data_IF_906892360486
#
_entry.id   IF_906892360486
#
_cell.length_a   1.000
_cell.length_b   1.000
_cell.length_c   1.000
_cell.angle_alpha   90.00
_cell.angle_beta   90.00
_cell.angle_gamma   90.00
#
_symmetry.space_group_name_H-M   'P 1'
#
loop_
_entity.id
_entity.type
_entity.pdbx_description
1 polymer ?
#
# COMPACT_ATOMS: atom_id res chain seq x y z
N UNK A 1 24.58 -8.74 5.46
CA UNK A 1 24.12 -10.09 4.47
C UNK A 1 25.69 -10.91 4.17
N UNK A 2 25.09 -12.24 4.14
CA UNK A 2 26.42 -13.01 3.84
C UNK A 2 26.89 -13.18 2.14
N UNK A 3 27.79 -14.13 1.80
CA UNK A 3 28.38 -13.82 0.47
C UNK A 3 27.35 -14.38 -0.05
N UNK A 4 26.35 -15.24 -0.16
CA UNK A 4 25.61 -15.65 -0.89
C UNK A 4 24.61 -14.33 -1.34
N UNK A 5 24.26 -13.31 -0.63
CA UNK A 5 23.01 -12.29 -0.84
C UNK A 5 24.36 -11.46 -2.21
N UNK A 6 25.39 -11.32 -1.90
CA UNK A 6 26.01 -10.39 -2.49
C UNK A 6 26.29 -11.04 -4.26
N UNK A 7 26.03 -12.32 -3.91
CA UNK A 7 26.53 -13.13 -5.56
C UNK A 7 24.93 -13.24 -6.24
N UNK A 8 24.17 -13.07 -4.99
CA UNK A 8 22.77 -13.04 -6.20
C UNK A 8 22.24 -11.71 -6.37
N UNK A 9 22.65 -10.46 -5.76
CA UNK A 9 22.87 -9.12 -6.42
C UNK A 9 23.11 -8.83 -7.53
N UNK A 10 24.56 -9.38 -7.81
CA UNK A 10 25.51 -9.54 -9.01
C UNK A 10 24.45 -10.14 -10.04
N UNK A 11 23.77 -11.09 -9.62
CA UNK A 11 23.12 -12.08 -10.85
C UNK A 11 21.69 -11.09 -10.95
N UNK A 12 21.22 -10.60 -10.03
CA UNK A 12 19.84 -9.87 -10.40
C UNK A 12 20.31 -8.90 -11.47
N UNK A 13 21.44 -8.19 -11.15
CA UNK A 13 21.96 -6.75 -11.61
C UNK A 13 22.19 -7.19 -13.01
N UNK A 14 22.48 -8.80 -13.60
CA UNK A 14 23.17 -8.55 -14.43
C UNK A 14 21.67 -9.18 -15.81
N UNK A 15 20.96 -9.88 -14.79
CA UNK A 15 19.34 -10.01 -15.55
C UNK A 15 18.71 -8.41 -15.48
N UNK A 16 18.81 -7.58 -14.94
CA UNK A 16 17.92 -6.57 -15.41
C UNK A 16 18.53 -5.50 -16.55
N UNK A 17 20.30 -5.67 -16.39
CA UNK A 17 20.94 -5.43 -17.71
C UNK A 17 20.42 -5.65 -18.91
N UNK A 18 20.40 -6.81 -18.93
CA UNK A 18 20.77 -7.72 -20.31
C UNK A 18 18.63 -7.70 -20.91
N UNK A 19 17.87 -7.94 -19.75
CA UNK A 19 16.17 -7.93 -19.92
C UNK A 19 15.47 -6.92 -19.80
N UNK A 20 15.87 -6.02 -18.88
CA UNK A 20 15.03 -4.17 -19.17
C UNK A 20 15.78 -3.56 -19.94
N UNK A 21 14.85 -2.53 -20.87
CA UNK A 21 15.79 -1.41 -21.70
C UNK A 21 15.76 -0.71 -20.62
N UNK A 22 17.01 0.56 -20.85
CA UNK A 22 16.98 1.70 -20.34
C UNK A 22 15.91 2.68 -19.55
N UNK A 23 15.68 2.56 -20.81
CA UNK A 23 13.72 3.60 -20.46
C UNK A 23 12.34 3.09 -19.82
N UNK A 24 12.68 1.68 -18.97
CA UNK A 24 11.06 1.05 -19.11
C UNK A 24 11.43 1.72 -17.53
N UNK A 25 10.06 2.46 -17.36
CA UNK A 25 9.66 3.20 -16.24
C UNK A 25 8.69 2.42 -15.46
N UNK A 26 8.98 1.17 -15.74
CA UNK A 26 7.76 0.39 -14.86
C UNK A 26 6.38 -0.23 -15.02
N UNK A 27 6.09 -0.79 -14.22
CA UNK A 27 4.60 -1.23 -14.88
C UNK A 27 3.32 -0.17 -14.26
N UNK A 28 3.77 0.68 -13.89
CA UNK A 28 3.26 2.20 -13.47
C UNK A 28 2.72 2.90 -14.22
N UNK A 29 3.36 2.40 -15.76
CA UNK A 29 3.20 3.41 -16.87
C UNK A 29 2.06 2.67 -18.05
N UNK A 30 1.21 3.37 -18.89
CA UNK A 30 0.66 3.20 -19.81
C UNK A 30 0.91 2.58 -20.64
N UNK A 31 2.31 2.67 -20.89
CA UNK A 31 2.92 1.72 -21.97
C UNK A 31 3.10 0.38 -22.50
N UNK A 32 1.64 -0.22 -23.00
CA UNK A 32 1.74 -2.04 -23.41
C UNK A 32 3.22 -2.31 -23.47
N UNK A 33 4.13 -2.05 -24.11
CA UNK A 33 5.43 -2.53 -24.22
C UNK A 33 5.96 -2.92 -22.69
N UNK A 34 5.92 -2.13 -21.81
CA UNK A 34 6.40 -2.17 -20.78
C UNK A 34 5.68 -3.44 -19.78
N UNK A 35 4.42 -3.58 -20.16
CA UNK A 35 3.73 -4.74 -19.78
C UNK A 35 4.37 -6.12 -20.47
N UNK A 36 4.49 -6.38 -21.24
CA UNK A 36 5.38 -7.40 -22.36
C UNK A 36 7.07 -7.38 -21.74
N UNK A 37 7.51 -6.52 -21.46
CA UNK A 37 8.85 -6.45 -20.89
C UNK A 37 8.26 -7.10 -19.18
N UNK A 38 7.53 -7.22 -18.70
CA UNK A 38 7.54 -7.02 -16.81
C UNK A 38 6.98 -8.61 -17.25
N UNK A 39 5.99 -8.83 -17.81
CA UNK A 39 5.62 -10.80 -18.40
C UNK A 39 6.56 -11.53 -18.50
N UNK A 40 7.87 -10.91 -19.49
CA UNK A 40 8.79 -11.83 -19.79
C UNK A 40 10.14 -12.20 -18.60
N UNK A 41 10.30 -10.54 -18.10
CA UNK A 41 11.15 -11.13 -17.16
C UNK A 41 10.65 -12.31 -15.49
N UNK A 42 9.51 -11.71 -15.43
CA UNK A 42 8.87 -12.83 -14.38
C UNK A 42 8.96 -14.07 -14.71
N UNK A 43 8.50 -14.08 -16.01
CA UNK A 43 8.96 -16.17 -16.53
C UNK A 43 10.39 -16.19 -16.49
N UNK A 44 11.10 -15.14 -16.54
CA UNK A 44 12.50 -15.51 -16.57
C UNK A 44 13.11 -15.64 -15.14
N UNK A 45 12.26 -14.85 -14.39
CA UNK A 45 12.72 -15.25 -12.73
C UNK A 45 12.17 -16.36 -12.16
N UNK A 46 11.26 -16.79 -13.04
CA UNK A 46 10.21 -18.02 -11.98
C UNK A 46 11.30 -19.24 -12.85
N UNK A 47 11.43 -19.25 -14.33
CA UNK A 47 12.57 -20.30 -14.40
C UNK A 47 13.75 -20.16 -13.75
N UNK A 48 14.11 -19.27 -13.05
CA UNK A 48 15.39 -19.45 -12.42
C UNK A 48 15.01 -19.78 -10.79
N UNK A 49 14.04 -20.03 -10.46
CA UNK A 49 13.73 -20.04 -9.24
C UNK A 49 13.78 -19.16 -8.30
N UNK A 50 13.44 -17.54 -9.21
CA UNK A 50 13.97 -16.35 -7.96
C UNK A 50 12.64 -15.45 -7.87
N UNK A 51 11.67 -15.66 -9.01
CA UNK A 51 10.45 -14.80 -8.68
C UNK A 51 9.83 -15.00 -7.35
N UNK A 52 9.71 -16.20 -6.71
CA UNK A 52 9.03 -16.64 -5.21
C UNK A 52 10.12 -17.14 -4.65
N UNK A 53 11.34 -16.59 -4.69
CA UNK A 53 12.46 -17.34 -4.03
C UNK A 53 12.45 -17.54 -2.77
N UNK A 54 11.83 -16.80 -1.67
CA UNK A 54 11.79 -16.92 -0.74
C UNK A 54 10.24 -17.94 0.12
N UNK A 55 9.57 -18.00 -1.07
CA UNK A 55 8.42 -19.54 -1.11
C UNK A 55 9.01 -20.94 -0.57
N UNK A 56 8.16 -21.55 0.43
CA UNK A 56 8.23 -22.98 0.13
C UNK A 56 8.90 -23.72 -1.48
N UNK A 57 9.41 -24.52 -1.19
CA UNK A 57 9.48 -25.63 -2.58
C UNK A 57 8.80 -25.98 -3.37
N UNK A 58 7.84 -26.54 -2.12
CA UNK A 58 6.70 -27.24 -2.73
C UNK A 58 5.47 -25.86 -3.39
N UNK A 59 5.44 -24.74 -3.24
CA UNK A 59 4.95 -23.89 -3.93
C UNK A 59 5.77 -23.06 -4.67
N UNK A 60 6.67 -23.42 -5.18
CA UNK A 60 8.21 -22.96 -6.67
C UNK A 60 8.88 -22.21 -5.80
N UNK A 61 9.00 -21.98 -4.79
CA UNK A 61 10.56 -20.89 -4.19
C UNK A 61 11.53 -22.20 -3.88
N UNK A 62 11.99 -21.17 -3.17
CA UNK A 62 13.90 -21.95 -2.53
C UNK A 62 13.63 -21.70 -1.39
N UNK A 63 12.83 -21.69 -0.91
CA UNK A 63 12.54 -21.40 1.17
C UNK A 63 13.83 -20.16 1.38
N UNK A 64 14.57 -19.30 0.21
CA UNK A 64 15.06 -18.49 0.68
C UNK A 64 15.04 -17.76 2.17
N UNK A 65 16.32 -16.98 2.80
CA UNK A 65 16.53 -16.42 3.91
C UNK A 65 15.18 -15.05 3.67
N UNK A 66 14.70 -14.62 4.78
CA UNK A 66 14.12 -12.74 4.68
C UNK A 66 15.66 -11.89 3.92
N UNK A 67 16.81 -12.49 4.20
CA UNK A 67 17.67 -11.93 3.66
C UNK A 67 18.05 -11.93 2.42
N UNK A 68 17.87 -12.50 1.65
CA UNK A 68 18.03 -12.62 0.19
C UNK A 68 16.67 -12.26 -0.46
N UNK A 69 15.22 -12.67 -0.10
CA UNK A 69 14.11 -12.26 -0.23
C UNK A 69 14.08 -10.62 -0.30
N UNK A 70 15.36 -9.89 0.55
CA UNK A 70 15.29 -8.26 0.84
C UNK A 70 16.62 -7.46 -0.35
N UNK A 71 17.33 -8.50 -0.33
CA UNK A 71 18.17 -8.44 -1.73
C UNK A 71 17.37 -8.56 -3.11
N UNK A 72 16.60 -9.58 -3.47
CA UNK A 72 15.18 -9.08 -4.36
C UNK A 72 14.45 -8.16 -4.76
N UNK A 73 14.18 -7.99 -3.37
CA UNK A 73 13.18 -6.21 -3.28
C UNK A 73 13.84 -4.84 -3.55
N UNK A 74 14.81 -4.86 -3.20
CA UNK A 74 15.97 -4.21 -3.47
C UNK A 74 16.61 -3.59 -5.12
N UNK A 75 16.64 -5.03 -5.50
CA UNK A 75 16.61 -5.07 -7.10
C UNK A 75 16.07 -4.75 -7.55
N UNK A 76 14.59 -5.12 -7.19
CA UNK A 76 14.10 -5.02 -8.20
C UNK A 76 13.23 -3.46 -8.68
N UNK A 77 12.89 -2.82 -7.09
CA UNK A 77 12.72 -1.13 -6.91
C UNK A 77 14.16 -0.30 -7.14
N UNK A 78 15.00 -0.89 -7.30
CA UNK A 78 16.03 -0.18 -7.90
C UNK A 78 15.74 0.23 -9.52
N UNK A 79 14.93 -0.69 -9.79
CA UNK A 79 14.77 -0.49 -11.54
C UNK A 79 13.60 -0.73 -12.16
N UNK A 80 12.78 -0.01 -10.74
CA UNK A 80 11.11 0.23 -11.55
C UNK A 80 10.01 -1.10 -11.21
N UNK A 81 10.94 -2.09 -10.36
CA UNK A 81 9.80 -3.31 -10.07
C UNK A 81 9.81 -4.01 -11.31
N UNK A 82 10.78 -4.69 -12.20
CA UNK A 82 10.68 -5.22 -13.64
C UNK A 82 9.80 -6.34 -13.89
N UNK A 83 8.97 -7.11 -12.47
CA UNK A 83 7.86 -7.66 -11.92
C UNK A 83 6.49 -7.40 -12.44
N UNK A 84 7.10 -5.72 -12.78
CA UNK A 84 5.41 -5.25 -12.98
C UNK A 84 3.92 -5.43 -12.07
N UNK A 85 2.75 -5.84 -12.35
CA UNK A 85 1.71 -5.87 -11.89
C UNK A 85 1.88 -7.22 -10.95
N UNK A 86 2.62 -8.43 -11.25
CA UNK A 86 3.08 -9.80 -11.11
C UNK A 86 3.64 -9.45 -9.20
N UNK A 87 4.30 -8.63 -8.67
CA UNK A 87 4.50 -8.63 -7.60
C UNK A 87 4.01 -8.45 -6.43
N UNK A 88 2.46 -8.33 -6.65
CA UNK A 88 1.37 -8.48 -5.88
C UNK A 88 1.07 -9.89 -5.63
N UNK A 89 1.29 -10.67 -6.08
CA UNK A 89 0.39 -11.66 -6.28
C UNK A 89 2.01 -12.54 -5.48
N UNK A 90 2.69 -12.25 -5.83
CA UNK A 90 4.17 -12.67 -5.17
C UNK A 90 4.42 -12.36 -3.88
N UNK A 91 4.29 -11.01 -3.71
CA UNK A 91 4.51 -10.73 -2.29
C UNK A 91 3.34 -10.96 -0.95
N UNK A 92 2.20 -10.78 -1.46
CA UNK A 92 1.19 -11.02 -0.82
C UNK A 92 0.13 -11.63 -0.65
N UNK A 93 -0.26 -11.65 -2.16
CA UNK A 93 -1.52 -12.44 -2.33
C UNK A 93 -0.88 -13.89 -2.18
N UNK A 94 -0.22 -14.61 -2.76
CA UNK A 94 0.41 -16.29 -2.56
C UNK A 94 0.75 -16.36 -0.91
N UNK A 95 1.37 -15.56 -0.65
CA UNK A 95 1.93 -15.68 1.02
C UNK A 95 0.68 -15.77 2.04
N UNK A 96 -0.17 -15.00 1.84
CA UNK A 96 -1.85 -14.97 2.56
C UNK A 96 -2.51 -16.46 2.12
N UNK A 97 -2.51 -16.89 0.60
CA UNK A 97 -2.67 -18.39 -0.09
C UNK A 97 -2.12 -18.96 0.63
N UNK A 98 -1.01 -19.09 0.36
CA UNK A 98 -0.20 -20.31 1.67
C UNK A 98 -0.43 -20.69 3.19
N UNK A 99 -1.11 -19.46 3.94
CA UNK A 99 -1.50 -19.63 4.76
C UNK A 99 -2.52 -19.83 5.32
N UNK A 100 -3.81 -19.15 4.66
CA UNK A 100 -5.10 -19.54 4.85
C UNK A 100 -5.89 -19.67 3.79
N UNK A 101 -5.03 -20.21 2.41
CA UNK A 101 -6.50 -21.02 1.63
C UNK A 101 -6.62 -22.74 2.08
N UNK A 102 -7.26 -22.80 1.40
CA UNK A 102 -7.89 -24.65 1.76
C UNK A 102 -6.68 -24.76 0.39
N UNK A 103 -6.02 -26.37 0.60
CA UNK A 103 -5.67 -26.87 -0.52
C UNK A 103 -5.88 -27.06 -2.08
N UNK A 104 -7.23 -26.59 -2.39
CA UNK A 104 -7.67 -26.66 -3.86
C UNK A 104 -7.21 -25.17 -4.08
N UNK A 105 -7.21 -24.25 -3.27
CA UNK A 105 -6.90 -22.99 -3.41
C UNK A 105 -5.84 -23.10 -3.86
N UNK A 106 -5.02 -23.32 -2.98
CA UNK A 106 -3.28 -23.07 -3.34
C UNK A 106 -3.14 -24.04 -4.61
N UNK A 107 -3.37 -25.54 -4.66
CA UNK A 107 -3.35 -25.92 -6.04
C UNK A 107 -3.48 -24.93 -7.30
N UNK A 108 -4.59 -24.60 -7.14
CA UNK A 108 -5.06 -23.77 -8.15
C UNK A 108 -4.45 -22.47 -8.46
N UNK A 109 -4.35 -21.44 -7.18
CA UNK A 109 -3.73 -20.48 -7.31
C UNK A 109 -1.86 -20.46 -7.49
N UNK A 110 -1.37 -21.06 -6.64
CA UNK A 110 0.13 -20.63 -6.25
C UNK A 110 1.05 -21.28 -7.37
N UNK A 111 0.69 -22.27 -8.21
CA UNK A 111 1.42 -22.40 -9.23
C UNK A 111 1.79 -21.08 -10.41
N UNK A 112 0.19 -21.12 -10.76
CA UNK A 112 0.37 -19.46 -11.71
C UNK A 112 0.72 -18.12 -11.31
N UNK A 113 0.69 -18.10 -9.91
CA UNK A 113 1.94 -16.64 -9.20
C UNK A 113 3.28 -17.16 -9.46
N UNK A 114 3.56 -18.51 -9.02
CA UNK A 114 4.67 -19.06 -8.75
C UNK A 114 5.76 -18.60 -10.72
N UNK A 115 4.89 -18.85 -11.65
CA UNK A 115 5.12 -18.77 -12.79
C UNK A 115 4.84 -17.39 -13.45
N UNK A 116 4.75 -16.03 -12.67
CA UNK A 116 4.33 -14.71 -13.33
C UNK A 116 3.30 -15.07 -14.26
N UNK A 117 2.14 -15.62 -14.22
CA UNK A 117 1.19 -16.56 -15.78
C UNK A 117 0.14 -14.89 -15.13
N UNK A 118 -0.57 -15.02 -13.52
CA UNK A 118 -1.66 -14.38 -13.57
C UNK A 118 -0.97 -13.61 -12.58
N UNK A 119 -2.08 -11.91 -12.72
CA UNK A 119 -2.02 -10.43 -11.71
C UNK A 119 -2.93 -10.89 -11.35
N UNK A 120 -3.12 -10.08 -9.40
CA UNK A 120 -3.85 -10.01 -9.16
C UNK A 120 -4.33 -8.41 -8.76
N UNK A 121 -5.43 -7.91 -8.64
CA UNK A 121 -6.00 -6.70 -7.74
C UNK A 121 -6.38 -7.34 -6.18
N UNK A 122 -6.37 -6.05 -5.78
CA UNK A 122 -6.81 -5.75 -4.31
C UNK A 122 -7.55 -4.82 -4.36
N UNK A 123 -8.88 -5.36 -3.82
CA UNK A 123 -9.95 -4.39 -3.73
C UNK A 123 -10.27 -4.41 -2.34
N UNK A 124 -10.03 -3.16 -1.64
CA UNK A 124 -10.08 -2.99 -0.22
C UNK A 124 -10.42 -1.92 0.09
N UNK A 125 -9.93 -0.69 -0.50
CA UNK A 125 -10.55 1.09 -0.16
C UNK A 125 -11.61 1.23 -0.90
N UNK A 126 -12.43 1.89 -0.48
CA UNK A 126 -14.03 2.20 -1.14
C UNK A 126 -13.41 3.90 -0.38
N UNK A 127 -14.52 4.79 -1.61
CA UNK A 127 -14.23 5.83 -1.82
C UNK A 127 -14.94 6.72 -0.25
N UNK A 128 -14.90 6.16 0.97
CA UNK A 128 -15.53 6.89 2.19
C UNK A 128 -14.78 5.59 3.22
N UNK A 129 -13.89 4.69 2.78
CA UNK A 129 -13.40 4.11 3.34
C UNK A 129 -11.78 3.48 3.09
N UNK A 130 -10.90 4.61 2.85
CA UNK A 130 -9.74 4.43 3.12
C UNK A 130 -8.84 3.89 4.29
N UNK A 131 -8.28 5.22 4.88
CA UNK A 131 -7.65 4.71 6.42
C UNK A 131 -8.57 4.13 7.25
N UNK A 132 -9.93 4.36 7.19
CA UNK A 132 -10.70 3.54 8.27
C UNK A 132 -11.85 2.34 7.59
N UNK A 133 -10.28 1.55 6.94
CA UNK A 133 -11.15 0.46 6.18
C UNK A 133 -11.94 -0.31 6.74
N UNK A 134 -12.06 -0.90 7.89
CA UNK A 134 -13.10 -1.39 8.74
C UNK A 134 -14.45 -0.69 8.58
N UNK A 135 -14.64 0.54 8.03
CA UNK A 135 -15.89 1.10 7.88
C UNK A 135 -16.19 0.70 6.24
N UNK A 136 -15.80 -0.02 5.55
CA UNK A 136 -16.35 -0.80 4.53
C UNK A 136 -17.56 -1.37 4.31
N UNK A 137 -18.08 -0.57 3.49
CA UNK A 137 -19.78 -1.23 2.29
C UNK A 137 -20.03 -1.80 1.52
N UNK A 138 -19.10 -2.79 0.94
CA UNK A 138 -18.98 -3.27 -0.10
C UNK A 138 -19.55 -4.78 0.49
N UNK A 139 -20.82 -5.39 0.18
CA UNK A 139 -21.73 -6.36 0.62
C UNK A 139 -21.33 -7.31 0.20
N UNK A 140 -21.75 -8.63 0.63
CA UNK A 140 -21.32 -10.20 0.34
C UNK A 140 -22.85 -10.35 0.97
N UNK A 141 -23.56 -10.54 0.42
CA UNK A 141 -25.23 -10.68 1.02
C UNK A 141 -25.20 -12.77 0.84
N UNK A 142 -25.54 -13.62 1.70
CA UNK A 142 -26.15 -15.30 1.47
C UNK A 142 -27.43 -14.34 0.16
N UNK A 143 -27.62 -15.81 -0.45
CA UNK A 143 -28.69 -15.51 -1.28
C UNK A 143 -29.46 -16.97 -1.21
N UNK A 144 -30.48 -16.82 -0.36
CA UNK A 144 -31.61 -17.75 0.06
C UNK A 144 -31.40 -19.20 -0.78
N UNK A 145 -31.13 -19.92 -0.30
CA UNK A 145 -31.30 -21.71 -1.48
C UNK A 145 -30.00 -21.89 -1.85
N UNK A 146 -28.88 -20.93 -1.85
CA UNK A 146 -28.01 -21.04 -2.39
C UNK A 146 -26.21 -21.04 -1.61
N UNK A 147 -25.85 -22.08 -1.90
CA UNK A 147 -24.11 -21.87 -0.74
C UNK A 147 -23.25 -20.83 -1.11
N UNK A 148 -23.97 -19.50 -1.96
CA UNK A 148 -23.58 -18.41 -1.77
C UNK A 148 -23.92 -17.06 -1.60
N UNK A 149 -22.98 -16.10 -1.85
CA UNK A 149 -23.20 -15.20 -1.60
C UNK A 149 -23.44 -13.89 -2.99
N UNK A 150 -24.51 -12.96 -3.35
CA UNK A 150 -24.27 -11.72 -4.12
C UNK A 150 -23.82 -10.53 -3.34
N UNK A 151 -22.68 -10.47 -4.31
CA UNK A 151 -21.41 -8.98 -4.28
C UNK A 151 -22.23 -7.64 -4.82
N UNK A 152 -22.12 -6.87 -3.74
CA UNK A 152 -22.72 -5.27 -4.05
C UNK A 152 -21.94 -4.62 -3.36
N UNK A 153 -21.36 -3.19 -4.45
CA UNK A 153 -20.25 -2.45 -3.77
C UNK A 153 -19.31 -1.83 -4.81
N UNK A 154 -18.59 -0.78 -4.41
CA UNK A 154 -17.70 0.06 -5.19
C UNK A 154 -16.26 -0.59 -4.02
N UNK A 155 -15.09 -0.59 -5.15
CA UNK A 155 -13.93 -0.39 -4.90
C UNK A 155 -13.10 0.71 -5.44
N UNK A 156 -11.77 1.27 -4.77
CA UNK A 156 -11.48 2.54 -5.50
C UNK A 156 -9.84 1.97 -5.41
N UNK A 157 -9.17 2.65 -6.09
CA UNK A 157 -7.58 2.85 -5.69
C UNK A 157 -6.94 1.75 -5.94
N UNK A 158 -7.79 0.90 -7.21
CA UNK A 158 -7.50 -0.55 -7.11
C UNK A 158 -6.66 -0.76 -8.17
N UNK A 159 -4.85 -1.00 -8.03
CA UNK A 159 -4.41 -1.17 -8.78
C UNK A 159 -4.60 -2.39 -9.51
N UNK A 160 -4.03 -1.55 -10.88
CA UNK A 160 -3.96 -3.32 -12.14
C UNK A 160 -5.24 -3.33 -12.06
N UNK A 161 -6.37 -3.56 -11.63
CA UNK A 161 -7.60 -4.37 -12.06
C UNK A 161 -7.95 -4.34 -13.58
N UNK A 162 -8.05 -3.30 -14.91
CA UNK A 162 -7.59 -3.47 -16.03
C UNK A 162 -6.77 -4.79 -16.63
N UNK A 163 -6.01 -5.13 -15.69
CA UNK A 163 -5.34 -6.05 -16.47
C UNK A 163 -5.07 -7.51 -15.60
N UNK A 164 -5.99 -7.27 -14.02
CA UNK A 164 -6.05 -8.69 -13.16
C UNK A 164 -6.60 -9.68 -13.87
N UNK A 165 -6.33 -10.65 -13.66
CA UNK A 165 -7.34 -12.16 -13.67
C UNK A 165 -7.78 -12.88 -12.62
N UNK A 166 -7.75 -11.88 -11.86
CA UNK A 166 -8.09 -12.40 -10.10
C UNK A 166 -8.36 -10.87 -8.97
N UNK A 167 -9.24 -10.93 -8.42
CA UNK A 167 -9.73 -9.61 -7.24
C UNK A 167 -9.35 -10.10 -5.81
N UNK A 168 -8.18 -9.82 -5.42
CA UNK A 168 -8.38 -10.21 -3.72
C UNK A 168 -9.40 -9.19 -2.73
N UNK A 169 -10.46 -9.59 -3.06
CA UNK A 169 -11.55 -8.83 -2.75
C UNK A 169 -11.89 -8.59 -1.35
N UNK A 170 -12.16 -7.60 -0.10
CA UNK A 170 -12.09 -7.44 1.05
C UNK A 170 -13.84 -7.45 1.41
N UNK A 171 -14.94 -7.42 1.86
CA UNK A 171 -16.28 -7.69 1.75
C UNK A 171 -16.89 -7.71 2.60
N UNK A 172 -18.41 -7.40 3.19
CA UNK A 172 -18.62 -7.24 4.56
C UNK A 172 -19.82 -8.48 4.19
N UNK A 173 -19.60 -9.45 4.99
CA UNK A 173 -20.38 -10.47 5.13
C UNK A 173 -22.01 -10.96 6.21
N UNK A 174 -21.34 -10.01 7.54
CA UNK A 174 -22.26 -9.93 8.44
C UNK A 174 -22.01 -8.46 9.03
N UNK A 175 -23.32 -8.44 10.50
CA UNK A 175 -22.86 -6.96 11.00
C UNK A 175 -22.35 -7.40 12.46
N UNK A 176 -21.52 -6.80 13.58
CA UNK A 176 -21.09 -6.92 14.98
C UNK A 176 -21.20 -5.63 15.60
N UNK A 177 -20.53 -6.04 16.99
CA UNK A 177 -20.66 -4.81 17.59
C UNK A 177 -19.16 -4.30 17.21
N UNK A 178 -18.00 -4.73 16.56
CA UNK A 178 -16.74 -3.69 16.23
C UNK A 178 -17.32 -3.44 14.61
N UNK A 179 -16.94 -2.80 14.05
CA UNK A 179 -16.95 -2.68 12.62
C UNK A 179 -15.39 -2.99 12.21
N UNK A 180 -14.91 -3.78 12.64
CA UNK A 180 -13.80 -5.06 12.22
C UNK A 180 -14.61 -6.24 12.19
N UNK A 181 -15.87 -6.86 12.93
CA UNK A 181 -16.43 -8.01 12.43
C UNK A 181 -16.97 -7.99 11.28
N UNK A 182 -17.22 -8.84 11.27
CA UNK A 182 -18.18 -9.60 9.60
C UNK A 182 -17.64 -8.90 8.55
N UNK A 183 -16.18 -9.28 8.20
CA UNK A 183 -15.52 -9.19 7.26
C UNK A 183 -15.26 -10.43 6.56
N UNK A 184 -15.04 -10.64 5.12
CA UNK A 184 -14.50 -11.67 4.95
C UNK A 184 -14.09 -11.10 3.83
N UNK A 185 -12.54 -12.23 2.92
CA UNK A 185 -11.95 -12.61 1.90
C UNK A 185 -12.29 -12.84 1.06
N UNK A 186 -12.82 -12.69 0.08
CA UNK A 186 -12.52 -13.68 -1.07
C UNK A 186 -11.55 -13.47 -2.79
N UNK A 187 -11.19 -14.56 -3.00
CA UNK A 187 -10.93 -14.99 -4.05
C UNK A 187 -11.87 -14.87 -5.60
N UNK A 188 -11.81 -13.51 -6.19
CA UNK A 188 -13.04 -13.58 -7.44
C UNK A 188 -12.40 -13.14 -8.23
N UNK A 189 -12.73 -14.48 -9.97
CA UNK A 189 -12.35 -14.12 -10.99
C UNK A 189 -12.73 -12.81 -11.30
N UNK A 190 -11.91 -11.56 -11.98
CA UNK A 190 -12.25 -10.56 -12.58
C UNK A 190 -13.17 -11.13 -13.94
N UNK A 191 -13.76 -11.88 -14.35
CA UNK A 191 -14.31 -12.50 -15.54
C UNK A 191 -15.83 -12.71 -15.17
N UNK A 192 -15.88 -12.76 -13.95
CA UNK A 192 -17.44 -12.67 -13.26
C UNK A 192 -18.17 -11.60 -13.97
N UNK A 193 -19.44 -12.42 -14.54
CA UNK A 193 -20.53 -10.96 -14.65
C UNK A 193 -21.18 -9.80 -13.52
N UNK A 194 -21.01 -8.95 -13.97
CA UNK A 194 -21.46 -7.77 -12.96
C UNK A 194 -20.21 -7.04 -12.64
N UNK A 195 -19.13 -7.49 -12.55
CA UNK A 195 -17.68 -6.45 -12.48
C UNK A 195 -17.68 -5.48 -13.61
N UNK A 196 -17.42 -4.06 -13.13
CA UNK A 196 -17.26 -3.30 -14.02
C UNK A 196 -15.96 -2.79 -13.00
N UNK A 197 -15.08 -2.16 -14.54
CA UNK A 197 -13.67 -1.53 -14.10
C UNK A 197 -13.19 -0.28 -15.03
N UNK A 198 -13.31 0.54 -14.46
CA UNK A 198 -13.17 2.28 -14.91
C UNK A 198 -11.91 2.73 -14.50
N UNK A 199 -10.87 2.89 -14.97
CA UNK A 199 -9.76 3.50 -15.16
C UNK A 199 -9.67 4.52 -14.17
N UNK A 200 -8.71 5.06 -13.30
CA UNK A 200 -8.69 6.42 -12.95
C UNK A 200 -7.82 7.33 -13.07
N UNK A 201 -7.52 8.41 -14.17
CA UNK A 201 -6.49 8.94 -14.55
C UNK A 201 -5.78 10.02 -13.56
N UNK A 202 -4.48 9.04 -13.32
CA UNK A 202 -3.30 9.79 -12.25
C UNK A 202 -2.37 10.10 -13.03
N UNK A 203 -1.52 10.98 -12.16
CA UNK A 203 0.15 11.77 -12.46
C UNK A 203 0.66 10.11 -13.45
N UNK A 204 0.78 9.38 -12.73
CA UNK A 204 1.36 8.18 -13.53
C UNK A 204 0.90 7.44 -14.61
N UNK A 205 -0.36 7.76 -15.45
CA UNK A 205 -1.36 7.51 -16.25
C UNK A 205 -2.66 6.35 -15.81
N UNK A 206 -3.29 6.13 -16.59
CA UNK A 206 -4.43 5.65 -16.62
C UNK A 206 -4.39 3.82 -15.70
N UNK A 207 -3.88 3.27 -16.42
CA UNK A 207 -3.70 1.93 -16.19
C UNK A 207 -3.24 1.50 -14.36
N UNK A 208 -2.79 2.51 -13.87
CA UNK A 208 -2.41 2.25 -12.45
C UNK A 208 -3.29 1.90 -11.20
N UNK A 209 -4.39 3.22 -11.70
CA UNK A 209 -5.45 2.90 -10.36
C UNK A 209 -6.24 2.60 -11.33
N UNK A 210 -7.45 2.29 -10.05
CA UNK A 210 -9.04 1.83 -10.79
C UNK A 210 -10.66 1.56 -10.12
N UNK A 211 -11.35 2.22 -10.10
CA UNK A 211 -12.46 1.92 -9.65
C UNK A 211 -13.06 0.40 -9.96
N UNK A 212 -13.61 0.25 -9.29
CA UNK A 212 -14.11 -1.58 -9.71
C UNK A 212 -15.51 -1.60 -8.78
N UNK A 213 -16.86 -1.67 -9.75
CA UNK A 213 -18.04 -1.77 -9.78
C UNK A 213 -18.34 -3.76 -9.33
N UNK A 214 -19.06 -3.82 -8.26
CA UNK A 214 -19.62 -5.09 -8.15
C UNK A 214 -21.31 -5.09 -8.40
N UNK A 215 -22.12 -5.53 -9.16
CA UNK A 215 -22.92 -5.43 -9.02
C UNK A 215 -23.81 -6.59 -9.10
N UNK A 216 -24.13 -7.32 -7.87
CA UNK A 216 -24.68 -9.06 -7.81
C UNK A 216 -23.59 -9.85 -8.11
N UNK A 217 -22.57 -9.98 -8.27
CA UNK A 217 -21.42 -10.43 -8.32
C UNK A 217 -21.55 -11.73 -7.50
N UNK A 218 -21.76 -12.74 -7.98
CA UNK A 218 -21.52 -14.41 -7.50
C UNK A 218 -20.79 -14.60 -6.91
N UNK A 219 -20.17 -15.03 -5.53
CA UNK A 219 -19.35 -15.89 -4.93
C UNK A 219 -19.91 -17.28 -4.09
N UNK A 220 -18.72 -17.79 -4.17
CA UNK A 220 -19.33 -19.36 -3.41
C UNK A 220 -18.23 -19.45 -2.34
N UNK A 221 -18.15 -20.80 -1.10
CA UNK A 221 -18.21 -21.18 -0.24
C UNK A 221 -16.64 -21.37 -0.96
N UNK A 222 -16.22 -22.09 -2.23
CA UNK A 222 -15.16 -22.21 -2.91
C UNK A 222 -14.01 -20.55 -2.89
N UNK A 223 -14.45 -19.51 -3.38
CA UNK A 223 -14.10 -18.37 -3.43
C UNK A 223 -13.65 -17.37 -2.02
N UNK A 224 -14.24 -18.31 -0.71
CA UNK A 224 -13.63 -17.50 0.57
C UNK A 224 -12.12 -17.97 0.90
N UNK A 225 -11.77 -17.18 1.14
CA UNK A 225 -10.27 -16.90 2.01
C UNK A 225 -10.27 -17.17 3.10
N UNK A 226 -9.63 -18.14 4.33
CA UNK A 226 -9.66 -18.42 5.29
C UNK A 226 -11.55 -18.34 5.96
N UNK A 227 -11.60 -18.17 7.51
CA UNK A 227 -13.07 -18.09 8.23
C UNK A 227 -13.76 -17.18 7.51
N UNK A 228 -15.10 -17.33 7.22
CA UNK A 228 -16.11 -16.35 7.29
C UNK A 228 -16.01 -15.15 8.03
N UNK A 229 -16.26 -13.78 8.25
CA UNK A 229 -16.36 -12.97 9.24
C UNK A 229 -15.33 -12.63 9.94
N UNK A 230 -13.83 -13.49 9.88
CA UNK A 230 -12.62 -13.46 10.15
C UNK A 230 -12.00 -12.65 9.11
N UNK A 231 -12.15 -12.18 8.06
CA UNK A 231 -11.52 -11.65 7.06
C UNK A 231 -10.55 -10.41 7.38
N UNK A 232 -10.97 -9.97 8.79
CA UNK A 232 -10.19 -8.59 9.49
C UNK A 232 -8.78 -9.35 10.21
N UNK A 233 -8.55 -10.18 10.69
CA UNK A 233 -7.17 -11.26 11.05
C UNK A 233 -6.28 -11.22 9.75
N UNK A 234 -7.00 -11.79 8.37
CA UNK A 234 -6.10 -12.07 7.13
C UNK A 234 -5.25 -10.57 6.70
N UNK A 235 -6.61 -9.74 7.01
CA UNK A 235 -6.01 -7.99 6.15
C UNK A 235 -4.94 -7.74 7.43
N UNK A 236 -4.88 -7.59 8.24
CA UNK A 236 -4.03 -7.09 9.23
C UNK A 236 -2.67 -7.77 9.04
N UNK A 237 -2.59 -8.92 8.68
CA UNK A 237 -1.50 -9.77 8.22
C UNK A 237 -0.80 -9.51 6.96
N UNK A 238 -1.73 -9.36 6.02
CA UNK A 238 -1.33 -8.50 4.41
C UNK A 238 -0.77 -7.03 4.86
N UNK A 239 -0.81 -6.38 5.26
CA UNK A 239 -0.97 -5.20 5.75
C UNK A 239 0.40 -5.02 6.15
N UNK A 240 0.69 -5.77 7.04
CA UNK A 240 1.90 -6.03 7.60
C UNK A 240 3.13 -6.66 6.69
N UNK A 241 2.83 -7.13 5.98
CA UNK A 241 3.90 -7.42 4.60
C UNK A 241 4.05 -6.13 3.78
N UNK A 242 3.03 -5.83 3.33
CA UNK A 242 2.70 -4.71 2.47
C UNK A 242 3.87 -3.63 2.72
N UNK A 243 3.98 -3.17 4.46
CA UNK A 243 4.76 -1.81 5.00
C UNK A 243 6.26 -1.72 4.41
N UNK A 244 6.53 -3.18 4.49
CA UNK A 244 8.13 -3.06 4.70
C UNK A 244 8.17 -3.78 3.00
N UNK A 245 7.52 -4.47 2.39
CA UNK A 245 7.44 -4.31 0.96
C UNK A 245 8.23 -4.15 0.13
N UNK A 246 8.51 -2.47 0.16
CA UNK A 246 8.39 -1.47 -0.89
C UNK A 246 10.13 -1.31 -0.56
N UNK A 247 11.04 -1.28 -1.37
CA UNK A 247 12.10 -0.72 -0.82
C UNK A 247 12.73 0.80 -1.78
N UNK A 248 12.03 1.72 -1.53
CA UNK A 248 12.10 3.05 -2.24
C UNK A 248 13.22 3.34 -2.11
N UNK A 249 13.50 3.19 -1.53
CA UNK A 249 15.72 4.12 -0.57
C UNK A 249 16.16 3.51 -1.78
N UNK A 250 15.97 2.50 -2.99
CA UNK A 250 17.15 1.79 -3.49
C UNK A 250 16.95 2.45 -4.36
N UNK A 251 15.82 2.83 -5.01
CA UNK A 251 15.36 3.60 -6.41
C UNK A 251 16.03 4.88 -5.89
N UNK A 252 15.69 5.69 -4.88
CA UNK A 252 16.53 7.17 -4.44
C UNK A 252 17.61 7.03 -4.14
N UNK A 253 18.15 5.59 -3.84
CA UNK A 253 20.11 6.09 -3.64
C UNK A 253 20.49 5.75 -5.91
N UNK A 254 20.13 4.82 -6.59
CA UNK A 254 20.33 4.85 -7.20
C UNK A 254 20.56 5.74 -8.54
N UNK A 255 19.41 6.98 -8.12
CA UNK A 255 18.84 7.81 -9.01
C UNK A 255 20.19 8.94 -8.53
N UNK A 256 20.44 9.54 -7.31
CA UNK A 256 21.06 10.03 -6.59
C UNK A 256 22.27 10.00 -7.03
N UNK A 257 22.91 8.40 -7.18
CA UNK A 257 24.33 7.74 -7.49
C UNK A 257 24.52 8.22 -8.77
N UNK A 258 23.71 8.18 -9.72
CA UNK A 258 23.30 8.52 -11.18
C UNK A 258 24.00 10.05 -11.73
N UNK A 259 23.01 10.80 -10.47
CA UNK A 259 23.51 12.38 -10.55
C UNK A 259 24.90 12.70 -11.71
N UNK A 260 25.41 12.21 -10.38
CA UNK A 260 26.82 13.21 -10.85
C UNK A 260 27.99 12.81 -12.47
N UNK A 261 27.55 11.74 -12.71
CA UNK A 261 27.99 10.75 -13.46
C UNK A 261 27.28 11.04 -14.82
N UNK A 262 25.76 11.29 -14.56
CA UNK A 262 25.32 11.58 -16.27
C UNK A 262 26.08 13.00 -16.37
N UNK A 263 25.67 14.11 -15.25
CA UNK A 263 25.87 15.59 -15.08
C UNK A 263 27.31 15.69 -15.71
N UNK A 264 28.33 14.72 -15.50
CA UNK A 264 30.15 14.83 -15.61
C UNK A 264 30.73 16.60 -15.19
N UNK A 265 30.75 17.28 -15.77
CA UNK A 265 31.48 18.30 -15.55
C UNK A 265 30.49 19.79 -15.36
N UNK A 266 29.05 19.16 -15.96
CA UNK A 266 28.04 20.40 -15.13
C UNK A 266 28.04 20.19 -13.78
N UNK A 267 27.92 18.94 -13.26
CA UNK A 267 27.94 18.67 -11.74
C UNK A 267 28.76 19.57 -10.80
N UNK A 268 29.98 19.93 -11.06
CA UNK A 268 30.48 21.01 -10.17
C UNK A 268 29.99 22.43 -10.26
N UNK A 269 29.43 22.76 -11.58
CA UNK A 269 28.51 24.10 -11.61
C UNK A 269 27.21 23.96 -10.96
N UNK A 270 26.86 22.92 -10.28
CA UNK A 270 25.49 22.95 -9.52
C UNK A 270 25.76 24.04 -8.30
N UNK A 271 25.13 24.89 -7.43
CA UNK A 271 24.84 25.21 -6.47
C UNK A 271 25.15 24.41 -4.94
N UNK A 272 26.02 24.58 -4.42
CA UNK A 272 26.59 23.94 -3.47
C UNK A 272 25.48 23.76 -2.34
N UNK A 273 24.92 24.60 -2.14
CA UNK A 273 23.65 23.91 -1.26
C UNK A 273 22.94 22.70 -2.04
N UNK A 274 22.67 22.85 -3.42
CA UNK A 274 21.99 21.25 -3.59
C UNK A 274 22.68 20.27 -3.65
N UNK A 275 23.76 20.69 -3.83
CA UNK A 275 24.90 19.44 -3.67
C UNK A 275 25.13 18.63 -2.71
N UNK A 276 24.76 20.17 -0.94
CA UNK A 276 25.02 19.51 0.10
C UNK A 276 23.48 18.92 0.17
N UNK A 277 22.94 19.42 -0.18
CA UNK A 277 20.93 18.42 0.18
C UNK A 277 20.69 17.37 -1.02
N UNK A 278 21.32 16.75 -2.13
CA UNK A 278 21.59 15.53 -2.61
C UNK A 278 22.83 14.48 -1.85
N UNK A 279 23.81 14.89 -0.84
CA UNK A 279 24.74 14.40 0.39
C UNK A 279 23.51 13.88 1.15
N UNK A 280 22.87 14.89 1.67
CA UNK A 280 21.77 14.51 2.42
C UNK A 280 21.24 13.46 2.40
N UNK A 281 20.73 13.45 1.21
CA UNK A 281 19.65 12.63 0.90
C UNK A 281 20.24 10.85 0.79
N UNK A 282 21.67 10.72 0.29
CA UNK A 282 22.02 9.69 0.52
C UNK A 282 22.24 8.91 2.01
N UNK A 283 22.72 9.78 2.76
CA UNK A 283 22.55 9.52 4.30
C UNK A 283 21.07 9.02 4.51
N UNK A 284 20.01 9.65 4.03
CA UNK A 284 18.64 9.17 4.51
C UNK A 284 18.81 8.19 3.71
N UNK A 285 18.99 7.99 2.54
CA UNK A 285 18.70 6.43 1.69
C UNK A 285 19.22 5.46 2.66
N UNK A 286 20.59 5.88 3.30
CA UNK A 286 21.48 4.44 4.33
C UNK A 286 20.97 3.99 5.36
N UNK A 287 20.08 5.55 5.70
CA UNK A 287 19.30 5.39 7.52
C UNK A 287 18.21 4.49 6.78
N UNK A 288 17.06 5.15 5.68
CA UNK A 288 15.80 4.11 5.75
C UNK A 288 16.48 2.93 5.43
N UNK A 289 17.49 2.60 4.66
CA UNK A 289 17.70 0.95 4.41
C UNK A 289 18.21 0.18 5.93
N UNK A 290 18.52 0.74 6.54
CA UNK A 290 18.83 0.01 8.54
C UNK A 290 17.63 0.21 9.02
N UNK A 291 17.10 0.87 8.56
CA UNK A 291 15.04 0.99 9.63
C UNK A 291 14.60 -0.60 9.09
N UNK A 292 14.73 -0.54 7.67
CA UNK A 292 14.34 -1.85 6.91
C UNK A 292 14.61 -2.93 7.26
N UNK A 293 16.17 -3.04 7.56
CA UNK A 293 16.74 -3.80 7.65
C UNK A 293 16.85 -4.72 9.46
N UNK A 294 16.56 -3.78 10.30
CA UNK A 294 15.84 -3.63 11.50
C UNK A 294 14.77 -4.12 11.69
N UNK A 295 13.74 -3.69 10.82
CA UNK A 295 12.35 -4.60 10.67
C UNK A 295 12.26 -5.90 10.20
N UNK A 296 13.31 -6.09 9.43
CA UNK A 296 13.33 -7.73 8.85
C UNK A 296 13.84 -8.50 9.86
N UNK A 297 14.92 -8.04 10.35
CA UNK A 297 15.63 -8.88 11.63
C UNK A 297 14.48 -9.25 13.05
N UNK A 298 13.89 -8.01 13.33
CA UNK A 298 12.89 -8.31 14.22
C UNK A 298 11.45 -8.89 13.71
N UNK A 299 11.13 -9.11 12.57
CA UNK A 299 10.18 -10.16 11.82
C UNK A 299 11.04 -11.82 11.50
N UNK A 300 12.38 -11.62 11.77
CA UNK A 300 12.69 -12.99 11.83
C UNK A 300 12.77 -13.44 13.32
N UNK A 301 12.32 -12.47 14.24
CA UNK A 301 12.62 -13.06 15.72
C UNK A 301 11.63 -12.91 16.22
N UNK A 302 10.50 -12.81 15.74
CA UNK A 302 9.23 -12.88 15.35
C UNK A 302 8.40 -11.34 16.72
N UNK A 303 9.54 -10.66 16.78
CA UNK A 303 8.73 -9.40 17.42
C UNK A 303 8.79 -8.08 16.78
N UNK A 304 8.76 -8.38 16.19
CA UNK A 304 8.43 -6.75 15.03
C UNK A 304 6.93 -6.20 15.85
N UNK A 305 7.11 -4.98 16.19
CA UNK A 305 5.99 -4.05 16.42
C UNK A 305 5.37 -3.26 15.44
N UNK A 306 3.86 -3.08 15.04
CA UNK A 306 4.00 -1.84 14.70
C UNK A 306 4.69 -0.53 14.58
N UNK A 307 5.11 -0.23 15.47
CA UNK A 307 5.68 1.09 15.89
C UNK A 307 7.04 0.63 15.21
N UNK A 308 7.70 -0.16 14.87
CA UNK A 308 9.03 -0.47 14.17
C UNK A 308 8.50 -0.08 12.38
N UNK A 309 7.84 -0.78 11.95
CA UNK A 309 7.35 -0.66 11.00
C UNK A 309 6.87 0.78 10.33
N UNK A 310 5.81 1.64 11.47
CA UNK A 310 5.30 2.75 11.25
C UNK A 310 7.04 3.57 10.99
N UNK A 311 8.07 3.65 11.73
CA UNK A 311 9.13 4.41 12.07
C UNK A 311 9.97 4.83 10.31
N UNK A 312 9.73 2.82 9.90
CA UNK A 312 10.25 2.53 8.70
C UNK A 312 9.44 3.53 7.63
N UNK A 313 8.35 3.29 7.79
CA UNK A 313 7.50 3.82 6.73
C UNK A 313 7.74 5.38 6.63
N UNK A 314 7.33 5.73 7.86
CA UNK A 314 7.62 7.72 7.66
C UNK A 314 9.32 8.21 6.99
N UNK A 315 10.11 7.64 7.32
CA UNK A 315 11.38 7.58 7.08
C UNK A 315 11.47 7.90 5.34
N UNK A 316 10.85 6.98 5.09
CA UNK A 316 11.16 6.00 3.48
C UNK A 316 10.29 7.24 2.80
N UNK A 317 9.11 7.48 3.18
CA UNK A 317 8.67 8.26 2.71
C UNK A 317 8.82 9.61 2.57
N UNK A 318 9.33 10.42 3.85
CA UNK A 318 9.68 11.47 3.42
C UNK A 318 10.99 11.16 2.34
N UNK A 319 12.18 10.47 2.73
CA UNK A 319 13.19 10.26 1.73
C UNK A 319 13.04 10.35 0.05
N UNK A 320 11.57 8.98 -0.08
CA UNK A 320 10.49 9.26 -1.65
C UNK A 320 10.24 10.65 -2.19
N UNK A 321 10.42 11.44 -1.07
CA UNK A 321 9.91 13.33 -1.85
C UNK A 321 10.82 13.97 -1.57
N UNK A 322 11.66 13.26 -0.79
CA UNK A 322 12.83 14.82 -0.40
C UNK A 322 13.96 14.64 -1.73
N UNK A 323 14.11 13.18 -1.90
CA UNK A 323 14.62 12.54 -3.41
C UNK A 323 14.73 13.22 -4.57
N UNK A 324 12.68 13.16 -4.67
CA UNK A 324 12.45 13.12 -5.73
C UNK A 324 12.62 15.15 -6.58
N UNK A 325 12.34 16.03 -4.88
CA UNK A 325 12.54 17.34 -5.44
C UNK A 325 13.79 17.90 -5.22
N UNK A 326 15.16 17.22 -4.67
CA UNK A 326 16.38 17.54 -5.31
C UNK A 326 16.65 17.25 -6.46
N UNK A 327 16.47 15.67 -7.01
CA UNK A 327 16.42 15.23 -8.66
C UNK A 327 16.10 16.04 -9.59
N UNK A 328 14.97 16.56 -9.40
CA UNK A 328 13.94 17.51 -9.69
C UNK A 328 14.60 18.62 -10.19
N UNK A 329 15.09 19.58 -9.35
CA UNK A 329 15.94 20.60 -9.57
C UNK A 329 17.18 20.42 -10.00
N UNK A 330 17.68 18.99 -9.47
CA UNK A 330 19.18 18.98 -10.36
C UNK A 330 18.82 18.72 -12.02
N UNK A 331 17.84 17.93 -12.57
CA UNK A 331 17.10 17.90 -13.55
C UNK A 331 16.95 19.50 -14.30
N UNK A 332 16.60 20.03 -13.53
CA UNK A 332 16.16 21.48 -14.21
C UNK A 332 17.13 22.29 -14.65
N UNK A 333 18.42 22.26 -14.18
CA UNK A 333 19.34 23.33 -13.93
C UNK A 333 20.91 22.48 -15.04
N UNK A 334 20.17 21.43 -14.95
CA UNK A 334 21.51 20.57 -15.90
C UNK A 334 20.78 20.15 -17.47
N UNK A 335 21.62 20.87 -18.48
CA UNK A 335 21.55 20.95 -19.57
C UNK A 335 22.01 19.06 -20.36
N UNK A 336 20.93 18.47 -20.32
CA UNK A 336 21.15 16.94 -21.05
C UNK A 336 20.65 16.46 -22.14
N UNK A 337 21.47 15.92 -22.56
CA UNK A 337 21.48 15.68 -24.25
C UNK A 337 22.27 14.21 -24.31
N UNK A 338 21.59 13.33 -25.35
CA UNK A 338 21.86 11.96 -25.90
C UNK A 338 21.05 11.13 -24.61
N UNK A 339 21.39 9.48 -25.14
CA UNK A 339 20.67 8.23 -24.72
C UNK A 339 20.62 8.54 -22.94
N UNK A 340 21.92 9.06 -22.60
CA UNK A 340 21.98 9.06 -20.77
C UNK A 340 21.18 9.89 -20.35
N UNK A 341 20.91 11.06 -20.97
CA UNK A 341 20.98 12.26 -20.44
C UNK A 341 19.16 12.12 -20.28
N UNK A 342 18.56 11.37 -21.61
CA UNK A 342 16.99 10.99 -21.55
C UNK A 342 16.53 10.26 -20.85
N UNK A 343 17.36 9.00 -20.45
CA UNK A 343 16.85 8.20 -19.49
C UNK A 343 17.14 8.58 -18.59
N UNK A 344 17.84 9.51 -17.80
CA UNK A 344 17.86 10.24 -16.55
C UNK A 344 16.73 11.16 -15.91
N UNK A 345 16.59 11.71 -16.95
CA UNK A 345 15.05 12.75 -16.99
C UNK A 345 14.04 12.38 -17.21
N UNK A 346 13.84 11.39 -17.77
CA UNK A 346 12.35 10.59 -18.08
C UNK A 346 12.49 9.78 -16.32
N UNK A 347 13.16 9.48 -15.99
CA UNK A 347 13.06 8.77 -14.70
C UNK A 347 13.10 9.59 -13.44
N UNK A 348 13.93 10.34 -13.19
CA UNK A 348 13.60 12.09 -12.09
C UNK A 348 12.12 12.16 -12.84
N UNK A 349 11.52 12.36 -13.57
CA UNK A 349 10.56 13.01 -14.01
C UNK A 349 9.16 11.56 -13.40
N UNK A 350 9.39 10.76 -13.78
CA UNK A 350 8.75 9.48 -13.75
C UNK A 350 8.85 9.22 -11.74
N UNK A 351 9.64 9.44 -11.02
CA UNK A 351 10.20 9.31 -9.93
C UNK A 351 9.29 10.04 -8.92
N UNK A 352 9.45 11.78 -9.15
CA UNK A 352 8.62 12.66 -9.16
C UNK A 352 7.39 12.46 -8.99
N UNK A 353 6.75 12.52 -9.67
CA UNK A 353 5.16 11.82 -9.97
C UNK A 353 4.87 10.60 -9.34
N UNK A 354 5.57 9.55 -9.05
CA UNK A 354 5.02 8.58 -7.89
C UNK A 354 5.16 9.02 -6.99
N UNK A 355 6.13 9.27 -6.51
CA UNK A 355 6.78 9.87 -4.59
C UNK A 355 5.54 10.65 -4.17
N UNK A 356 4.43 11.83 -5.28
CA UNK A 356 3.29 12.14 -4.47
C UNK A 356 2.50 11.35 -4.06
N UNK A 357 2.04 10.00 -4.60
CA UNK A 357 1.09 9.15 -3.93
C UNK A 357 2.10 8.26 -2.57
N UNK A 358 3.05 8.46 -2.40
CA UNK A 358 3.61 7.91 -1.48
C UNK A 358 3.17 8.07 0.25
N UNK A 359 2.93 9.34 0.57
CA UNK A 359 2.50 9.37 1.60
C UNK A 359 0.93 9.12 1.57
N UNK A 360 0.13 8.69 0.98
CA UNK A 360 -1.09 8.19 1.27
C UNK A 360 -1.25 6.80 0.99
N UNK A 361 -0.61 6.03 -0.32
CA UNK A 361 -0.57 4.67 -0.45
C UNK A 361 -0.17 3.84 0.85
N UNK A 362 -0.57 2.72 0.69
CA UNK A 362 -0.73 1.31 2.03
C UNK A 362 -0.49 2.13 3.32
N UNK A 363 -1.42 3.17 3.82
CA UNK A 363 -1.51 3.23 4.51
C UNK A 363 -0.57 4.83 4.96
N UNK A 364 -1.91 5.71 5.03
CA UNK A 364 -1.32 7.35 5.17
C UNK A 364 -0.24 7.88 5.94
N UNK A 365 0.70 8.53 5.97
CA UNK A 365 1.39 8.82 6.90
C UNK A 365 1.17 9.39 7.94
N UNK A 366 0.02 10.27 8.39
CA UNK A 366 -0.88 10.17 9.48
C UNK A 366 -0.96 9.31 10.22
N UNK A 367 -1.41 8.10 9.76
CA UNK A 367 -2.15 6.67 10.32
C UNK A 367 -0.59 6.05 10.63
N UNK A 368 0.48 6.44 10.02
CA UNK A 368 2.04 5.70 10.69
C UNK A 368 2.52 6.62 12.06
N UNK A 369 2.36 7.99 11.48
CA UNK A 369 2.08 8.55 13.01
C UNK A 369 1.77 8.13 14.58
N UNK A 370 0.50 7.60 14.38
CA UNK A 370 -0.42 7.15 15.41
C UNK A 370 -0.10 6.14 15.51
N UNK A 371 0.28 5.04 14.56
CA UNK A 371 0.98 3.70 14.98
C UNK A 371 2.26 3.98 15.83
N UNK A 372 2.72 5.02 15.29
CA UNK A 372 4.50 4.89 16.35
C UNK A 372 4.26 5.76 17.02
N UNK A 373 3.86 6.67 17.16
CA UNK A 373 3.10 7.14 18.43
C UNK A 373 2.62 6.32 19.85
N UNK A 374 1.58 5.50 19.30
CA UNK A 374 1.29 4.42 20.25
C UNK A 374 2.03 3.43 20.97
N UNK A 375 3.42 3.33 20.06
CA UNK A 375 4.00 2.40 20.54
C UNK A 375 5.15 2.99 21.18
N UNK A 376 5.80 4.32 21.34
CA UNK A 376 6.45 5.23 22.02
C UNK A 376 5.57 5.98 23.44
N UNK A 377 4.54 6.12 23.54
CA UNK A 377 3.44 6.68 24.56
C UNK A 377 3.15 5.71 25.48
N UNK A 378 3.47 5.87 26.61
CA UNK A 378 2.24 4.98 27.75
C UNK A 378 0.63 4.78 27.17
N UNK A 379 0.45 4.15 27.30
CA UNK A 379 -0.73 3.94 27.88
C UNK A 379 -1.71 5.10 28.06
N UNK A 380 -2.56 5.83 27.71
CA UNK A 380 -2.85 6.98 28.92
C UNK A 380 -3.79 5.95 30.01
N UNK A 381 -2.98 5.64 31.54
CA UNK A 381 -4.53 5.97 32.76
C UNK A 381 -5.56 5.97 32.50
N UNK A 382 -6.44 4.51 32.33
CA UNK A 382 -7.51 4.58 32.24
C UNK A 382 -8.05 5.69 33.39
N UNK A 383 -9.01 6.03 33.09
CA UNK A 383 -9.71 7.10 34.26
C UNK A 383 -10.01 5.96 35.18
N UNK A 384 -9.68 6.21 36.35
CA UNK A 384 -10.18 5.72 37.50
C UNK A 384 -11.87 6.20 37.88
N UNK A 385 -12.72 5.30 38.29
CA UNK A 385 -14.09 5.90 38.19
C UNK A 385 -13.75 6.45 39.64
N UNK A 386 -14.37 7.57 39.84
CA UNK A 386 -14.60 7.81 40.90
C UNK A 386 -15.36 6.82 41.87
N UNK A 387 -14.53 6.35 43.17
CA UNK A 387 -15.38 5.22 44.27
C UNK A 387 -16.34 6.21 44.56
N UNK A 388 -17.41 5.49 44.11
CA UNK A 388 -18.85 6.18 44.95
C UNK A 388 -18.59 5.77 46.38
N UNK A 389 -18.26 6.60 47.12
CA UNK A 389 -18.37 6.61 48.60
C UNK A 389 -19.75 7.21 48.86
N UNK A 390 -20.88 5.86 48.94
CA UNK A 390 -21.87 6.59 49.24
C UNK A 390 -21.90 7.01 51.12
N UNK A 391 -21.86 8.19 50.96
CA UNK A 391 -22.18 8.88 52.30
C UNK A 391 -23.45 9.10 51.99
N UNK A 392 -24.40 8.22 53.42
CA UNK A 392 -26.27 8.04 53.20
C UNK A 392 -25.86 9.38 54.19
N UNK A 393 -26.45 10.96 53.99
CA UNK A 393 -26.34 11.55 54.61
C UNK A 393 -28.07 11.60 54.47
N UNK A 394 -29.07 11.75 55.69
CA UNK A 394 -29.95 11.87 56.05
C UNK A 394 -30.37 13.56 56.07
N UNK A 395 -31.04 14.20 55.46
CA UNK A 395 -31.61 15.26 55.09
C UNK A 395 -32.80 15.18 55.49
N UNK A 396 -33.39 16.09 56.48
CA UNK A 396 -34.11 16.56 57.28
C UNK A 396 -34.64 17.33 56.10
N UNK A 397 -36.14 17.44 55.97
CA UNK A 397 -36.62 18.81 55.02
C UNK A 397 -37.08 19.59 56.03
N UNK A 398 -36.91 20.65 56.44
CA UNK A 398 -38.15 22.12 56.91
C UNK A 398 -38.45 22.69 55.14
N UNK A 399 -39.35 23.07 55.15
CA UNK A 399 -40.31 23.31 54.02
C UNK A 399 -40.52 24.95 54.52
N UNK A 400 -39.80 25.61 53.77
CA UNK A 400 -39.99 27.16 53.91
C UNK A 400 -40.49 27.83 52.10
N UNK A 401 -41.96 28.12 52.60
CA UNK A 401 -42.83 28.95 51.28
C UNK A 401 -42.38 30.25 51.25
N UNK A 402 -41.98 30.92 49.91
CA UNK A 402 -42.00 32.15 49.33
C UNK A 402 -42.47 31.79 47.63
N UNK A 403 -43.38 32.51 47.45
CA UNK A 403 -44.19 33.56 46.29
C UNK A 403 -43.73 33.93 45.16
N UNK A 404 -44.07 33.64 43.83
CA UNK A 404 -44.36 34.29 42.68
C UNK A 404 -43.50 35.87 42.66
N UNK A 405 -42.84 35.31 41.17
CA UNK A 405 -43.06 36.92 40.53
C UNK A 405 -42.65 36.60 39.05
N UNK A 406 -43.70 36.66 38.04
CA UNK A 406 -43.98 36.90 36.68
C UNK A 406 -42.77 38.03 36.15
N UNK A 407 -41.98 37.52 34.96
CA UNK A 407 -42.41 38.21 33.69
C UNK A 407 -41.46 37.26 33.05
N UNK A 408 -41.98 37.73 31.73
CA UNK A 408 -41.63 37.94 29.77
C UNK A 408 -40.35 37.45 29.29
N UNK A 409 -40.91 36.88 28.13
CA UNK A 409 -40.40 36.70 27.15
C UNK A 409 -40.45 37.75 25.66
N UNK A 410 -39.25 37.57 25.14
CA UNK A 410 -38.37 38.38 24.47
C UNK A 410 -38.11 37.20 22.86
N UNK A 411 -38.93 38.10 22.03
CA UNK A 411 -39.20 37.48 20.94
C UNK A 411 -38.24 36.85 19.91
N UNK A 412 -38.76 36.31 18.56
CA UNK A 412 -37.68 35.91 17.69
C UNK A 412 -37.06 37.13 16.89
N UNK A 413 -35.89 37.07 16.36
CA UNK A 413 -35.54 37.79 15.26
C UNK A 413 -35.88 37.26 13.65
N UNK A 414 -36.00 38.14 12.95
CA UNK A 414 -36.65 37.53 11.30
C UNK A 414 -35.64 37.53 10.83
N UNK A 415 -35.20 36.93 9.61
CA UNK A 415 -34.48 37.09 8.75
C UNK A 415 -34.56 37.83 7.55
N UNK A 416 -33.80 38.62 6.89
CA UNK A 416 -34.29 39.51 5.96
C UNK A 416 -34.12 38.53 4.13
N UNK A 417 -35.21 39.15 3.64
CA UNK A 417 -35.30 38.78 1.57
C UNK A 417 -33.68 38.47 1.25
N UNK A 418 -33.28 37.72 0.48
CA UNK A 418 -32.40 38.14 -0.62
C UNK A 418 -32.74 38.63 -1.75
N UNK A 419 -32.74 39.56 -2.76
CA UNK A 419 -33.18 40.26 -4.16
C UNK A 419 -32.72 39.30 -5.18
N UNK A 420 -33.75 39.18 -6.15
CA UNK A 420 -33.44 38.35 -7.68
C UNK A 420 -33.12 39.54 -7.84
N UNK A 421 -32.11 38.34 -9.01
CA UNK A 421 -31.17 39.49 -10.05
C UNK A 421 -31.77 38.32 -11.53
N UNK A 422 -31.57 39.14 -11.99
CA UNK A 422 -31.75 39.06 -13.62
C UNK A 422 -30.97 38.30 -14.49
N UNK A 423 -31.51 37.67 -15.66
CA UNK A 423 -30.78 37.25 -16.52
C UNK A 423 -30.60 38.31 -17.76
N UNK A 424 -29.23 38.41 -18.10
CA UNK A 424 -28.85 38.44 -19.59
C UNK A 424 -27.59 37.89 -19.77
#
# INVERSE_FOLDING_TARGET
MGPGAAALRAELRQLVKEHVPPDYLGAFTDNPADLEIAQRFCRLLAERGQLCLAWPEEFGGRGASPWEQTVVREEMWAHHEPRGAQYMGVNWVGPTIMRHGTPEQQRLHLPQIARGEVIWCQGFSEPDAGSDLASLRTAARREDGTDGWRVHGQKIWTSYATMAQWCFLLARTSTGEKKQQGLTIFLVPMSRPGIEVRPIRAMLGPHHLNEVFFDGVEVTEADVLGPVDQGWRVVQEVLAFERVGIARYARCERLLLAAPRVLGDQWEELPEELRGRWARMLTHCRRARLLAYRVIALQGAGTVTPGDTAAYRIAVTRLDQESAEVLLEIRHLATLTGADGNWFLGEVEDHWRYSQASTVASGSIEMQRILLARAMLPAPAKPTSPATTATTATLTMTATTATTATTATPGKPTTPARPAEKAS
#
